data_IF_386475172488
#
_entry.id   IF_386475172488
#
_cell.length_a   1.000
_cell.length_b   1.000
_cell.length_c   1.000
_cell.angle_alpha   90.00
_cell.angle_beta   90.00
_cell.angle_gamma   90.00
#
_symmetry.space_group_name_H-M   'P 1'
#
loop_
_entity.id
_entity.type
_entity.pdbx_description
1 polymer ?
#
# COMPACT_ATOMS: atom_id res chain seq x y z
N UNK A 1 4.17 -9.47 25.51
CA UNK A 1 3.79 -9.09 24.42
C UNK A 1 2.43 -9.95 24.15
N UNK A 2 1.47 -8.98 23.98
CA UNK A 2 0.06 -9.26 24.29
C UNK A 2 -0.53 -9.56 22.38
N UNK A 3 -1.19 -10.40 21.56
CA UNK A 3 -1.00 -10.37 20.63
C UNK A 3 -2.63 -10.50 20.17
N UNK A 4 -3.46 -9.48 19.62
CA UNK A 4 -4.69 -9.73 19.31
C UNK A 4 -5.08 -9.59 17.85
N UNK A 5 -5.79 -10.28 17.48
CA UNK A 5 -6.35 -10.79 16.07
C UNK A 5 -7.20 -8.91 15.45
N UNK A 6 -6.72 -8.19 14.83
CA UNK A 6 -8.15 -7.80 14.29
C UNK A 6 -8.43 -8.28 13.05
N UNK A 7 -7.73 -8.70 11.70
CA UNK A 7 -8.26 -9.42 10.78
C UNK A 7 -7.96 -11.18 10.42
N UNK A 8 -8.67 -11.69 10.55
CA UNK A 8 -8.54 -12.93 9.35
C UNK A 8 -8.29 -13.46 7.87
N UNK A 9 -8.12 -14.51 7.75
CA UNK A 9 -8.19 -14.61 6.34
C UNK A 9 -9.34 -14.60 5.59
N UNK A 10 -10.23 -14.90 5.75
CA UNK A 10 -11.57 -14.59 5.27
C UNK A 10 -11.93 -12.92 5.63
N UNK A 11 -11.70 -12.13 6.60
CA UNK A 11 -12.05 -10.26 6.51
C UNK A 11 -11.18 -10.24 5.46
N UNK A 12 -9.89 -10.64 5.30
CA UNK A 12 -8.95 -9.96 4.19
C UNK A 12 -9.24 -10.00 3.24
N UNK A 13 -10.05 -11.24 3.02
CA UNK A 13 -10.50 -11.56 1.27
C UNK A 13 -11.53 -10.89 1.06
N UNK A 14 -12.24 -10.62 1.79
CA UNK A 14 -13.55 -9.69 1.59
C UNK A 14 -13.08 -8.47 1.10
N UNK A 15 -12.02 -7.83 2.11
CA UNK A 15 -12.18 -6.52 2.21
C UNK A 15 -11.53 -6.00 0.80
N UNK A 16 -10.06 -7.19 0.13
CA UNK A 16 -9.79 -7.68 -1.11
C UNK A 16 -10.68 -7.21 -1.93
N UNK A 17 -11.92 -7.86 -2.41
CA UNK A 17 -12.74 -7.47 -3.26
C UNK A 17 -13.32 -6.65 -3.17
N UNK A 18 -13.44 -5.95 -1.96
CA UNK A 18 -14.52 -4.52 -1.98
C UNK A 18 -13.56 -3.57 -2.20
N UNK A 19 -12.01 -3.47 -2.13
CA UNK A 19 -11.67 -2.22 -2.37
C UNK A 19 -11.20 -2.31 -4.19
N UNK A 20 -11.12 -3.83 -4.68
CA UNK A 20 -11.00 -4.16 -6.20
C UNK A 20 -12.24 -3.40 -6.79
N UNK A 21 -13.33 -3.40 -6.47
CA UNK A 21 -14.78 -3.15 -6.82
C UNK A 21 -14.37 -1.90 -6.25
N UNK A 22 -14.23 -1.04 -5.77
CA UNK A 22 -13.94 0.73 -5.46
C UNK A 22 -12.83 1.36 -6.72
N UNK A 23 -12.13 0.33 -6.47
CA UNK A 23 -11.05 0.67 -8.36
C UNK A 23 -11.68 0.32 -9.37
N UNK A 24 -12.67 -0.54 -9.78
CA UNK A 24 -13.27 -0.59 -10.88
C UNK A 24 -14.00 0.77 -11.23
N UNK A 25 -14.59 0.79 -10.27
CA UNK A 25 -15.70 1.56 -10.36
C UNK A 25 -15.29 3.35 -10.31
N UNK A 26 -13.95 3.58 -10.18
CA UNK A 26 -13.44 4.91 -10.30
C UNK A 26 -12.55 4.93 -11.94
N UNK A 27 -12.05 3.50 -11.69
CA UNK A 27 -10.83 3.66 -12.78
C UNK A 27 -11.25 3.05 -14.22
N UNK A 28 -12.91 2.66 -14.20
CA UNK A 28 -13.05 1.32 -15.23
C UNK A 28 -12.40 0.53 -16.06
N UNK A 29 -11.74 0.93 -16.99
CA UNK A 29 -10.66 -0.49 -17.60
C UNK A 29 -8.97 0.08 -17.41
N UNK A 30 -8.97 0.84 -16.77
CA UNK A 30 -7.29 1.15 -15.98
C UNK A 30 -6.63 1.80 -17.28
N UNK A 31 -7.17 2.14 -18.67
CA UNK A 31 -6.17 2.25 -19.57
C UNK A 31 -5.22 3.51 -19.07
N UNK A 32 -6.12 4.80 -18.05
CA UNK A 32 -4.95 5.63 -17.70
C UNK A 32 -5.07 5.28 -16.45
N UNK A 33 -4.41 4.45 -15.54
CA UNK A 33 -4.31 3.66 -14.45
C UNK A 33 -3.53 2.75 -13.82
N UNK A 34 -2.27 3.54 -13.33
CA UNK A 34 -1.26 2.44 -12.67
C UNK A 34 -1.21 2.68 -11.69
N UNK A 35 -1.12 0.97 -10.98
CA UNK A 35 -1.00 0.89 -9.49
C UNK A 35 0.28 1.03 -9.41
N UNK A 36 0.68 1.29 -8.05
CA UNK A 36 2.17 1.33 -7.74
C UNK A 36 2.20 1.31 -5.77
N UNK A 37 2.65 -0.27 -5.96
CA UNK A 37 2.62 -1.19 -4.37
C UNK A 37 4.16 -0.34 -3.92
N UNK A 38 3.82 0.23 -2.53
CA UNK A 38 5.32 0.99 -2.02
C UNK A 38 5.76 -0.22 -1.37
N UNK A 39 7.23 -0.44 -1.64
CA UNK A 39 8.23 -1.17 -1.38
C UNK A 39 8.07 -1.14 0.21
N UNK A 40 8.81 -1.85 1.28
CA UNK A 40 8.66 -3.38 0.80
C UNK A 40 7.02 -3.92 1.44
N UNK A 41 6.24 -3.51 1.67
CA UNK A 41 5.25 -3.79 2.32
C UNK A 41 4.25 -4.08 1.71
N UNK A 42 3.11 -2.85 1.01
CA UNK A 42 2.47 -2.59 -0.19
C UNK A 42 2.65 -3.98 -1.56
N UNK A 43 3.56 -4.16 -1.29
CA UNK A 43 3.82 -4.95 -2.92
C UNK A 43 2.90 -5.91 -2.40
N UNK A 44 2.98 -6.97 -1.37
CA UNK A 44 1.88 -7.87 -1.36
C UNK A 44 1.06 -7.93 -1.83
N UNK A 45 0.00 -6.29 -0.68
CA UNK A 45 -1.03 -5.76 -1.11
C UNK A 45 -1.43 -5.41 -2.50
N UNK A 46 -0.92 -5.17 -3.38
CA UNK A 46 -0.82 -4.65 -4.93
C UNK A 46 -0.74 -6.01 -5.60
N UNK A 47 0.12 -6.64 -5.40
CA UNK A 47 0.10 -8.09 -6.50
C UNK A 47 -0.99 -8.80 -6.46
N UNK A 48 -1.52 -9.32 -5.28
CA UNK A 48 -2.89 -9.67 -4.66
C UNK A 48 -4.21 -8.67 -5.45
N UNK A 49 -4.00 -7.74 -5.39
CA UNK A 49 -5.03 -6.44 -5.42
C UNK A 49 -5.08 -7.04 -7.30
N UNK A 50 -3.70 -6.45 -8.05
CA UNK A 50 -3.85 -6.93 -9.35
C UNK A 50 -4.13 -8.00 -10.13
N UNK A 51 -4.01 -9.19 -8.95
CA UNK A 51 -4.08 -10.77 -9.39
C UNK A 51 -6.18 -11.14 -9.52
N UNK A 52 -6.88 -10.40 -8.26
CA UNK A 52 -8.18 -10.29 -8.30
C UNK A 52 -8.93 -9.36 -9.58
N UNK A 53 -7.80 -7.95 -9.92
CA UNK A 53 -8.52 -6.89 -11.05
C UNK A 53 -8.49 -8.30 -12.49
N UNK A 54 -7.26 -8.36 -12.58
CA UNK A 54 -6.82 -9.41 -13.73
C UNK A 54 -8.16 -10.65 -14.13
N UNK A 55 -7.50 -11.40 -12.79
CA UNK A 55 -8.36 -13.13 -13.36
C UNK A 55 -9.54 -12.93 -12.57
N UNK A 56 -9.97 -12.09 -12.36
CA UNK A 56 -11.81 -12.00 -11.52
C UNK A 56 -12.25 -11.28 -12.47
N UNK A 57 -11.82 -9.75 -12.59
CA UNK A 57 -12.99 -8.86 -12.96
C UNK A 57 -12.67 -8.69 -14.55
N UNK A 58 -11.43 -9.03 -14.92
CA UNK A 58 -10.32 -9.12 -16.34
C UNK A 58 -9.99 -7.85 -17.19
N UNK A 59 -9.90 -7.24 -15.73
CA UNK A 59 -8.74 -5.43 -16.51
C UNK A 59 -7.65 -6.22 -17.13
N UNK A 60 -7.51 -5.56 -18.75
CA UNK A 60 -6.95 -5.86 -19.37
C UNK A 60 -5.56 -5.09 -19.70
N UNK A 61 -5.76 -4.26 -19.36
CA UNK A 61 -4.85 -2.81 -19.60
C UNK A 61 -4.06 -2.49 -18.16
N UNK A 62 -4.39 -3.78 -16.95
CA UNK A 62 -3.66 -2.76 -15.63
C UNK A 62 -2.15 -3.29 -15.86
N UNK A 63 -1.47 -1.63 -15.50
CA UNK A 63 -0.20 -1.66 -15.08
C UNK A 63 0.03 -1.67 -13.53
N UNK A 64 0.98 -2.66 -13.08
CA UNK A 64 1.45 -2.70 -11.75
C UNK A 64 2.99 -2.30 -11.50
N UNK A 65 3.21 -1.60 -11.15
CA UNK A 65 4.89 -1.52 -10.52
C UNK A 65 5.28 -1.32 -9.27
N UNK A 66 6.37 -1.61 -8.60
CA UNK A 66 6.53 -1.78 -7.15
C UNK A 66 7.80 -0.66 -7.27
N UNK A 67 7.80 0.40 -5.78
CA UNK A 67 8.72 1.56 -5.61
C UNK A 67 9.02 1.51 -4.80
N UNK A 68 10.30 1.67 -4.51
CA UNK A 68 11.11 1.22 -3.24
C UNK A 68 11.22 3.36 -2.66
N UNK A 69 11.53 3.18 -1.58
CA UNK A 69 10.98 4.78 -0.95
C UNK A 69 12.11 4.46 -0.06
N UNK A 70 13.44 3.68 0.03
CA UNK A 70 14.19 3.83 1.25
C UNK A 70 15.11 4.84 1.20
N UNK A 71 15.58 4.94 0.30
CA UNK A 71 16.58 6.68 0.00
C UNK A 71 15.42 7.82 0.33
N UNK A 72 14.42 7.74 0.28
CA UNK A 72 13.40 8.79 0.18
C UNK A 72 12.87 9.58 1.17
N UNK A 73 12.84 8.54 2.43
CA UNK A 73 12.53 8.59 3.53
C UNK A 73 13.51 9.48 4.42
N UNK A 74 12.80 10.40 5.41
CA UNK A 74 13.69 11.39 5.57
C UNK A 74 14.33 10.83 6.76
N UNK A 75 14.35 9.27 6.98
CA UNK A 75 14.94 8.53 8.88
C UNK A 75 15.74 7.80 8.14
N UNK A 76 16.44 8.17 6.47
CA UNK A 76 16.87 7.33 6.09
C UNK A 76 18.57 6.95 6.83
N UNK A 77 19.28 8.46 6.65
CA UNK A 77 20.72 8.84 7.40
C UNK A 77 20.61 8.13 9.05
N UNK A 78 19.48 8.15 9.72
CA UNK A 78 19.56 7.75 11.84
C UNK A 78 20.30 6.69 11.62
N UNK A 79 19.93 5.70 11.25
CA UNK A 79 20.56 3.94 10.77
C UNK A 79 22.04 4.03 11.23
N UNK A 80 22.54 3.19 11.77
CA UNK A 80 24.18 2.86 11.62
C UNK A 80 24.63 1.71 10.91
N UNK A 81 23.33 1.24 10.52
CA UNK A 81 23.44 -0.15 9.70
C UNK A 81 23.55 0.21 7.55
N UNK A 82 24.35 -0.24 7.30
CA UNK A 82 23.78 -0.24 5.83
C UNK A 82 22.17 -0.64 5.46
N UNK A 83 21.57 0.59 4.79
CA UNK A 83 20.40 0.59 3.82
C UNK A 83 20.50 -0.35 2.45
N UNK A 84 19.63 -1.84 2.82
CA UNK A 84 19.63 -2.65 1.78
C UNK A 84 17.92 -1.94 0.75
N UNK A 85 18.20 -1.17 -0.20
CA UNK A 85 17.02 -0.84 -1.00
C UNK A 85 16.43 -2.15 -1.57
N UNK A 86 14.95 -1.76 -1.71
CA UNK A 86 14.97 -2.90 -2.76
C UNK A 86 14.44 -2.65 -4.38
N UNK A 87 14.36 -3.63 -5.35
CA UNK A 87 13.92 -2.61 -6.64
C UNK A 87 13.10 -2.06 -7.04
N UNK A 88 13.32 -1.08 -7.45
CA UNK A 88 11.92 -0.34 -8.22
C UNK A 88 11.53 -1.30 -9.58
N UNK A 89 10.23 -1.52 -9.62
CA UNK A 89 10.36 -2.41 -11.02
C UNK A 89 8.88 -1.37 -11.80
N UNK A 90 8.94 -0.34 -12.14
CA UNK A 90 8.04 0.74 -12.68
C UNK A 90 8.66 0.41 -14.41
N UNK A 91 8.30 -0.31 -14.91
CA UNK A 91 8.34 -0.35 -16.44
C UNK A 91 7.44 -0.22 -17.54
N UNK A 92 6.80 1.01 -17.28
CA UNK A 92 5.71 2.06 -18.06
C UNK A 92 5.91 3.61 -17.38
N UNK A 93 5.38 4.31 -18.23
CA UNK A 93 5.17 5.62 -18.33
C UNK A 93 4.16 5.74 -17.27
N UNK A 94 5.06 7.03 -16.06
CA UNK A 94 3.99 7.26 -15.25
C UNK A 94 3.21 8.56 -15.57
N UNK A 95 4.19 9.34 -16.64
CA UNK A 95 3.82 10.63 -17.53
C UNK A 95 2.31 10.70 -17.40
N UNK A 96 1.44 11.90 -17.16
CA UNK A 96 -0.06 11.66 -17.60
C UNK A 96 -1.27 10.58 -17.01
N UNK A 97 -0.64 9.98 -16.14
CA UNK A 97 -1.38 8.86 -15.57
C UNK A 97 -2.06 9.16 -14.39
N UNK A 98 -2.63 8.40 -14.02
CA UNK A 98 -3.59 8.67 -12.47
C UNK A 98 -2.82 7.36 -12.16
N UNK A 99 -2.53 7.73 -10.69
CA UNK A 99 -0.92 6.98 -9.98
C UNK A 99 -2.44 6.37 -8.79
N UNK A 100 -2.60 4.85 -8.59
CA UNK A 100 -3.00 4.39 -7.17
C UNK A 100 -1.59 4.19 -6.61
N UNK A 101 -1.29 4.51 -5.16
CA UNK A 101 -0.49 4.01 -4.55
C UNK A 101 -0.98 2.99 -3.48
N UNK A 102 -0.48 1.60 -3.33
CA UNK A 102 -0.53 1.03 -2.42
C UNK A 102 0.11 0.76 -1.35
N UNK A 103 -0.27 0.57 -0.17
CA UNK A 103 0.34 0.22 1.32
C UNK A 103 -0.82 -0.59 1.91
N UNK A 104 0.28 -1.17 3.08
CA UNK A 104 -0.40 -2.16 3.92
C UNK A 104 -0.81 -1.51 4.94
N UNK A 105 -0.23 -0.48 5.87
CA UNK A 105 -0.93 -0.12 7.02
C UNK A 105 -0.34 1.74 6.83
N UNK A 106 -1.38 2.56 6.54
CA UNK A 106 -1.24 4.18 7.07
C UNK A 106 -0.88 4.54 8.35
N UNK A 107 -0.22 4.52 8.29
CA UNK A 107 0.56 5.43 10.17
C UNK A 107 0.26 7.01 10.23
N UNK A 108 2.02 7.07 10.02
CA UNK A 108 2.24 8.28 10.28
C UNK A 108 1.85 9.96 8.61
N UNK A 109 2.13 8.76 7.59
CA UNK A 109 1.76 9.15 6.67
C UNK A 109 3.28 9.20 5.79
N UNK A 110 4.41 9.40 6.33
CA UNK A 110 6.12 9.64 6.07
C UNK A 110 6.23 8.32 4.90
N UNK A 111 6.15 7.57 5.01
CA UNK A 111 6.09 6.68 3.89
C UNK A 111 5.54 6.59 2.24
N UNK A 112 4.08 7.50 2.53
CA UNK A 112 3.32 8.11 1.60
C UNK A 112 4.36 9.56 1.15
N UNK A 113 4.54 9.97 2.18
CA UNK A 113 5.35 11.50 1.52
C UNK A 113 6.81 10.62 0.75
N UNK A 114 7.50 10.01 1.39
CA UNK A 114 8.62 9.43 1.03
C UNK A 114 7.85 9.08 -1.01
N UNK A 115 7.32 8.38 -1.21
CA UNK A 115 6.56 7.49 -2.39
C UNK A 115 6.31 9.10 -3.47
N UNK A 116 5.85 9.73 -2.78
CA UNK A 116 5.71 11.10 -3.38
C UNK A 116 6.56 11.97 -3.94
N UNK A 117 7.54 11.45 -3.26
CA UNK A 117 8.83 12.29 -3.89
C UNK A 117 9.59 11.44 -4.76
N UNK A 118 9.92 10.11 -4.63
CA UNK A 118 10.10 8.68 -5.55
C UNK A 118 9.70 8.76 -6.69
N UNK A 119 8.30 9.04 -6.96
CA UNK A 119 7.52 8.91 -8.35
C UNK A 119 7.47 9.97 -9.33
N UNK A 120 8.27 11.15 -8.73
CA UNK A 120 8.33 12.17 -9.42
C UNK A 120 9.53 12.49 -10.15
N UNK A 121 10.63 11.05 -9.73
CA UNK A 121 11.38 10.32 -10.88
C UNK A 121 11.23 9.60 -12.13
N UNK A 122 9.99 9.62 -12.03
CA UNK A 122 9.41 8.16 -13.91
C UNK A 122 8.08 9.19 -13.93
N UNK A 123 8.08 10.21 -13.84
CA UNK A 123 7.04 11.26 -14.53
C UNK A 123 6.39 12.21 -13.75
N UNK A 124 5.04 12.91 -14.45
CA UNK A 124 4.51 13.56 -13.49
C UNK A 124 2.61 12.87 -14.02
N UNK A 125 2.14 12.31 -13.12
CA UNK A 125 1.21 11.52 -12.88
C UNK A 125 0.14 13.09 -12.71
N UNK A 126 -1.19 12.85 -13.50
CA UNK A 126 -2.29 13.59 -13.65
C UNK A 126 -3.21 13.88 -12.29
N UNK A 127 -3.06 12.19 -10.88
CA UNK A 127 -3.59 12.46 -10.13
C UNK A 127 -3.05 11.47 -9.07
N UNK A 128 -2.65 11.63 -8.37
CA UNK A 128 -2.66 10.29 -7.26
C UNK A 128 -3.10 10.26 -5.99
N UNK A 129 -4.02 9.08 -5.72
CA UNK A 129 -4.20 8.09 -5.11
C UNK A 129 -3.89 7.60 -4.04
N UNK A 130 -4.49 7.34 -2.63
CA UNK A 130 -3.69 6.04 -1.78
C UNK A 130 -5.16 4.72 -1.13
N UNK A 131 -4.80 3.80 -1.62
CA UNK A 131 -5.26 3.10 -1.15
C UNK A 131 -3.94 1.95 -0.17
N UNK A 132 -5.06 1.92 0.94
CA UNK A 132 -4.44 1.07 2.35
C UNK A 132 -5.37 0.15 2.98
N UNK A 133 -4.67 -0.95 3.03
CA UNK A 133 -5.58 -2.03 3.77
C UNK A 133 -6.07 -1.92 5.23
N UNK A 134 -4.97 -1.11 6.01
CA UNK A 134 -5.21 -0.80 7.49
C UNK A 134 -5.15 0.70 7.42
N UNK A 135 -6.06 1.31 8.23
CA UNK A 135 -6.01 2.62 8.42
C UNK A 135 -5.47 3.39 9.84
N UNK A 136 -4.78 3.52 10.71
CA UNK A 136 -4.53 4.09 11.41
C UNK A 136 -4.93 5.46 12.20
N UNK A 137 -5.90 6.20 12.10
CA UNK A 137 -6.37 7.58 11.60
C UNK A 137 -5.76 8.56 12.75
N UNK A 138 -5.94 7.76 14.34
CA UNK A 138 -5.06 8.68 15.30
C UNK A 138 -3.84 9.01 15.71
N UNK A 139 -3.06 8.50 14.65
CA UNK A 139 -1.68 8.93 14.26
C UNK A 139 -0.70 9.31 13.35
N UNK A 140 -1.77 9.88 12.98
CA UNK A 140 -0.95 11.21 11.32
C UNK A 140 -0.11 12.16 12.10
N UNK A 141 1.13 11.93 11.27
CA UNK A 141 2.28 13.28 11.82
C UNK A 141 2.14 14.12 10.27
N UNK A 142 1.57 13.92 9.36
CA UNK A 142 1.09 14.57 8.17
C UNK A 142 0.03 14.73 7.77
N UNK A 143 -0.46 15.66 6.72
CA UNK A 143 -1.76 15.51 6.15
C UNK A 143 -2.43 14.70 5.48
N UNK A 144 -1.95 13.36 5.16
CA UNK A 144 -1.98 12.44 4.05
C UNK A 144 -3.16 11.43 4.63
N UNK A 145 -4.10 11.16 3.88
CA UNK A 145 -5.54 10.62 4.12
C UNK A 145 -5.25 9.14 2.69
N UNK A 146 -6.15 7.91 3.18
CA UNK A 146 -6.24 7.29 2.08
C UNK A 146 -7.77 8.09 1.21
N UNK A 147 -7.67 7.82 0.07
CA UNK A 147 -9.00 7.45 -0.59
C UNK A 147 -9.64 6.15 -0.50
N UNK A 148 -8.97 5.26 -0.52
CA UNK A 148 -9.93 4.06 -0.26
C UNK A 148 -8.96 2.93 0.90
N UNK A 149 -9.59 2.54 1.85
CA UNK A 149 -9.25 2.10 3.11
C UNK A 149 -9.95 0.68 3.48
N UNK A 150 -9.55 -0.13 3.87
CA UNK A 150 -9.91 -1.78 3.82
C UNK A 150 -10.86 -1.70 5.43
N UNK A 151 -10.07 -1.27 6.41
CA UNK A 151 -10.17 -1.50 7.42
C UNK A 151 -10.01 0.09 8.80
N UNK A 152 -10.85 0.87 9.42
CA UNK A 152 -9.84 1.90 10.38
C UNK A 152 -9.73 1.58 11.03
N UNK A 153 -8.60 1.48 12.09
CA UNK A 153 -8.49 0.71 13.59
C UNK A 153 -7.74 1.88 14.13
N UNK A 154 -8.12 2.02 15.81
CA UNK A 154 -7.75 2.91 16.59
C UNK A 154 -6.75 2.50 17.56
N UNK A 155 -5.72 2.72 17.00
CA UNK A 155 -4.37 1.68 18.08
C UNK A 155 -3.97 3.05 18.27
N UNK A 156 -4.05 2.72 20.15
CA UNK A 156 -3.82 3.82 21.25
C UNK A 156 -2.52 2.96 22.15
N UNK A 157 -1.32 4.14 22.82
CA UNK A 157 -0.30 3.98 23.38
C UNK A 157 0.33 2.81 22.95
N UNK A 158 1.33 3.14 22.40
CA UNK A 158 2.63 1.96 21.68
C UNK A 158 2.30 0.77 20.90
N UNK A 159 0.29 0.84 20.84
CA UNK A 159 0.05 -0.62 19.57
C UNK A 159 0.69 -0.29 18.85
N UNK A 160 0.99 -1.41 17.74
CA UNK A 160 1.65 -1.69 16.48
C UNK A 160 0.71 -2.66 15.78
N UNK A 161 0.29 -2.23 14.45
CA UNK A 161 -0.49 -3.07 13.19
C UNK A 161 0.79 -3.86 12.72
N UNK A 162 0.43 -5.12 12.22
CA UNK A 162 1.54 -6.49 11.96
C UNK A 162 0.38 -7.01 11.29
N UNK A 163 0.83 -6.28 9.31
CA UNK A 163 -0.21 -7.29 8.51
C UNK A 163 0.97 -8.86 8.09
N UNK A 164 0.44 -10.00 8.51
CA UNK A 164 0.79 -10.87 8.24
C UNK A 164 0.02 -11.47 6.59
N UNK A 165 1.16 -11.95 5.25
CA UNK A 165 0.96 -12.45 4.21
C UNK A 165 1.06 -14.08 4.16
N UNK A 166 0.76 -14.62 3.62
CA UNK A 166 0.97 -16.30 3.50
C UNK A 166 2.12 -16.20 2.92
N UNK A 167 2.71 -15.30 1.90
CA UNK A 167 3.75 -15.23 1.17
C UNK A 167 5.33 -14.84 2.30
N UNK A 168 4.85 -14.02 3.17
CA UNK A 168 5.91 -14.10 4.00
C UNK A 168 6.11 -14.33 5.49
N UNK A 169 4.52 -14.45 5.86
CA UNK A 169 4.53 -15.01 7.27
C UNK A 169 3.87 -16.37 7.35
N UNK A 170 3.48 -16.90 6.32
CA UNK A 170 2.77 -18.33 6.18
C UNK A 170 0.98 -18.23 6.38
N UNK A 171 0.69 -17.46 6.61
CA UNK A 171 -0.95 -17.19 7.13
C UNK A 171 -1.38 -15.69 6.41
N UNK A 172 -2.22 -15.35 6.55
CA UNK A 172 -2.64 -14.21 6.03
C UNK A 172 -3.97 -13.91 7.49
N UNK A 173 -2.98 -12.59 8.29
CA UNK A 173 -3.59 -12.43 9.15
C UNK A 173 -3.10 -10.78 9.74
N UNK A 174 -3.72 -9.83 10.27
CA UNK A 174 -3.58 -8.54 10.84
C UNK A 174 -3.71 -8.87 11.96
N UNK A 175 -2.99 -8.24 13.05
CA UNK A 175 -2.70 -8.44 14.36
C UNK A 175 -2.53 -6.84 15.18
N UNK A 176 -2.99 -6.61 16.03
CA UNK A 176 -2.50 -5.50 17.17
C UNK A 176 -1.59 -6.04 18.01
N UNK A 177 -0.37 -5.54 18.04
CA UNK A 177 0.36 -6.23 19.71
C UNK A 177 0.68 -4.68 20.03
N UNK A 178 0.69 -4.92 21.42
CA UNK A 178 1.19 -4.39 22.83
C UNK A 178 2.53 -4.59 23.03
N UNK A 179 3.38 -3.72 22.64
CA UNK A 179 4.88 -3.42 23.48
C UNK A 179 4.44 -3.90 24.53
#
# INVERSE_FOLDING_TARGET
MSQRVLLNATEINIILHRLACQLIENHDDFSDTVLIGIQPRGKFLADRLAEILTKEYKVKNLQLGHLDITFYRDDFRRSNKPLEANKTEINFVVEDKKVVFIDDVLYTGRSIRAALTAIQSFGRPTEIELLTLIDRRFSRHLPIQPDYRGRQVDAINNEKVKVHWKENAGEDTVYLINN
#
